data_IF_239169981263
#
_entry.id   IF_239169981263
#
_cell.length_a   1.000
_cell.length_b   1.000
_cell.length_c   1.000
_cell.angle_alpha   90.00
_cell.angle_beta   90.00
_cell.angle_gamma   90.00
#
_symmetry.space_group_name_H-M   'P 1'
#
loop_
_entity.id
_entity.type
_entity.pdbx_description
1 polymer ?
#
# COMPACT_ATOMS: atom_id res chain seq x y z
N UNK A 1 -23.12 4.77 35.20
CA UNK A 1 -22.55 3.93 34.90
C UNK A 1 -22.68 3.21 33.76
N UNK A 2 -22.49 3.58 32.41
CA UNK A 2 -22.27 2.73 31.38
C UNK A 2 -21.48 1.96 31.04
N UNK A 3 -22.04 0.63 30.99
CA UNK A 3 -21.46 -0.54 31.09
C UNK A 3 -20.05 -0.90 29.27
N UNK A 4 -19.00 -1.04 29.30
CA UNK A 4 -18.13 -1.13 27.85
C UNK A 4 -19.05 -2.17 27.55
N UNK A 5 -20.11 -2.53 26.60
CA UNK A 5 -20.16 -3.45 25.61
C UNK A 5 -18.78 -3.74 24.96
N UNK A 6 -17.58 -4.46 25.49
CA UNK A 6 -16.91 -5.01 24.70
C UNK A 6 -17.78 -6.20 23.25
N UNK A 7 -17.21 -5.72 22.67
CA UNK A 7 -17.59 -7.02 20.83
C UNK A 7 -17.71 -8.13 21.68
N UNK A 8 -18.93 -8.73 21.81
CA UNK A 8 -19.05 -10.03 22.75
C UNK A 8 -19.41 -11.19 21.46
N UNK A 9 -19.39 -10.96 20.73
CA UNK A 9 -19.52 -11.49 19.35
C UNK A 9 -17.97 -11.87 18.37
N UNK A 10 -17.37 -12.67 18.15
CA UNK A 10 -15.75 -12.48 17.42
C UNK A 10 -16.42 -12.16 15.90
N UNK A 11 -15.37 -11.02 15.35
CA UNK A 11 -15.69 -10.61 14.25
C UNK A 11 -15.59 -11.78 13.34
N UNK A 12 -16.90 -11.16 12.48
CA UNK A 12 -17.25 -12.06 10.80
C UNK A 12 -15.72 -13.34 10.33
N UNK A 13 -14.91 -12.75 10.57
CA UNK A 13 -13.59 -13.12 9.87
C UNK A 13 -12.47 -12.91 11.09
N UNK A 14 -12.66 -13.62 12.09
CA UNK A 14 -11.19 -13.35 13.33
C UNK A 14 -10.76 -14.59 12.89
N UNK A 15 -9.09 -15.10 11.88
CA UNK A 15 -8.37 -16.14 11.52
C UNK A 15 -8.67 -16.86 12.68
N UNK A 16 -8.70 -18.34 12.47
CA UNK A 16 -9.17 -19.21 13.21
C UNK A 16 -8.20 -20.48 12.66
N UNK A 17 -6.80 -20.66 12.71
CA UNK A 17 -6.31 -21.90 12.25
C UNK A 17 -4.84 -21.55 12.03
N UNK A 18 -3.44 -22.20 12.03
CA UNK A 18 -2.05 -22.18 11.44
C UNK A 18 -2.00 -20.89 10.26
N UNK A 19 -1.66 -19.73 10.70
CA UNK A 19 -1.52 -19.02 9.48
C UNK A 19 -0.07 -19.54 8.50
N UNK A 20 -0.21 -19.71 7.52
CA UNK A 20 0.49 -20.28 6.59
C UNK A 20 1.67 -19.19 6.71
N UNK A 21 3.11 -19.45 7.07
CA UNK A 21 3.83 -18.28 7.72
C UNK A 21 4.65 -17.22 6.19
N UNK A 22 4.10 -18.28 4.80
CA UNK A 22 4.60 -18.08 3.65
C UNK A 22 3.88 -17.22 3.04
N UNK A 23 4.47 -16.14 2.89
CA UNK A 23 3.52 -15.03 2.18
C UNK A 23 3.38 -15.24 0.74
N UNK A 24 2.67 -14.93 -0.07
CA UNK A 24 2.23 -15.02 -1.85
C UNK A 24 2.76 -14.02 -2.16
N UNK A 25 3.78 -14.45 -3.28
CA UNK A 25 4.48 -13.61 -4.33
C UNK A 25 4.18 -13.42 -5.39
N UNK A 26 4.65 -11.98 -5.85
CA UNK A 26 4.20 -11.33 -6.87
C UNK A 26 4.67 -11.31 -7.80
N UNK A 27 4.98 -11.41 -9.40
CA UNK A 27 6.07 -11.85 -10.03
C UNK A 27 6.18 -10.66 -11.74
N UNK A 28 6.91 -10.35 -12.00
CA UNK A 28 7.29 -9.41 -13.52
C UNK A 28 7.02 -10.40 -14.13
N UNK A 29 6.46 -10.84 -15.24
CA UNK A 29 6.48 -11.78 -16.46
C UNK A 29 7.75 -11.89 -17.28
N UNK A 30 7.92 -10.80 -17.75
CA UNK A 30 9.45 -10.91 -18.49
C UNK A 30 10.75 -10.75 -18.01
N UNK A 31 10.91 -10.88 -16.23
CA UNK A 31 11.83 -11.26 -16.09
C UNK A 31 12.44 -12.72 -15.35
N UNK A 32 13.60 -12.95 -15.76
CA UNK A 32 14.05 -14.42 -15.23
C UNK A 32 13.70 -14.58 -13.78
N UNK A 33 12.86 -15.65 -13.25
CA UNK A 33 12.46 -15.98 -11.99
C UNK A 33 13.10 -15.57 -11.13
N UNK A 34 14.32 -15.42 -11.23
CA UNK A 34 15.19 -15.13 -9.89
C UNK A 34 15.55 -14.18 -9.91
N UNK A 35 15.10 -12.90 -10.47
CA UNK A 35 14.99 -11.63 -11.01
C UNK A 35 13.50 -10.75 -11.05
N UNK A 36 12.59 -11.76 -11.30
CA UNK A 36 11.08 -11.41 -11.55
C UNK A 36 9.75 -11.27 -9.85
N UNK A 37 10.48 -11.18 -9.17
CA UNK A 37 10.09 -11.36 -7.65
C UNK A 37 9.61 -9.65 -7.48
N UNK A 38 8.62 -9.07 -7.68
CA UNK A 38 8.29 -7.78 -7.46
C UNK A 38 7.93 -7.40 -5.92
N UNK A 39 7.32 -7.77 -5.70
CA UNK A 39 6.90 -7.60 -3.60
C UNK A 39 6.22 -8.96 -3.29
N UNK A 40 5.63 -9.38 -1.72
CA UNK A 40 4.70 -10.37 -1.28
C UNK A 40 3.76 -9.90 -0.29
N UNK A 41 2.69 -10.62 -0.34
CA UNK A 41 1.34 -10.18 0.40
C UNK A 41 1.47 -11.42 1.62
N UNK A 42 0.77 -10.98 3.03
CA UNK A 42 0.38 -12.18 3.98
C UNK A 42 -1.10 -12.73 3.66
N UNK A 43 -1.04 -14.10 3.68
CA UNK A 43 -2.26 -14.77 3.58
C UNK A 43 -2.87 -14.35 5.07
N UNK A 44 -4.00 -13.31 4.87
CA UNK A 44 -5.16 -13.36 5.77
C UNK A 44 -6.26 -13.46 5.47
N UNK A 45 -6.14 -13.74 4.20
CA UNK A 45 -8.16 -13.40 3.99
C UNK A 45 -8.36 -15.21 4.12
N UNK A 46 -9.42 -15.18 4.59
CA UNK A 46 -10.02 -17.10 4.59
C UNK A 46 -10.56 -16.98 3.41
N UNK A 47 -9.50 -18.63 2.87
CA UNK A 47 -10.20 -19.48 1.67
C UNK A 47 -11.53 -20.36 1.89
N UNK A 48 -12.33 -19.86 1.00
CA UNK A 48 -13.63 -20.83 0.81
C UNK A 48 -13.95 -22.13 1.11
N UNK A 49 -12.66 -22.67 1.11
CA UNK A 49 -12.24 -24.45 1.37
C UNK A 49 -11.41 -24.40 2.75
N UNK A 50 -12.21 -24.35 3.72
CA UNK A 50 -11.12 -24.86 5.50
C UNK A 50 -9.39 -25.24 5.41
N UNK A 51 -9.53 -26.59 4.56
CA UNK A 51 -8.69 -26.90 4.27
C UNK A 51 -7.30 -26.12 3.50
N UNK A 52 -7.26 -25.63 2.95
CA UNK A 52 -6.27 -24.20 2.30
C UNK A 52 -5.84 -23.55 3.62
N UNK A 53 -6.78 -22.81 4.21
CA UNK A 53 -6.92 -21.98 5.47
C UNK A 53 -7.06 -20.68 5.12
N UNK A 54 -5.80 -20.06 4.44
CA UNK A 54 -5.68 -18.81 4.33
C UNK A 54 -4.60 -18.57 3.04
N UNK A 55 -4.86 -17.10 2.31
CA UNK A 55 -4.80 -16.87 1.18
C UNK A 55 -4.73 -15.53 1.03
N UNK A 56 -4.84 -14.54 -0.10
CA UNK A 56 -5.19 -12.92 0.21
C UNK A 56 -6.69 -12.95 -1.51
N UNK A 57 -7.15 -11.64 -0.72
CA UNK A 57 -8.41 -11.19 -1.34
C UNK A 57 -7.58 -10.56 -2.89
N UNK A 58 -8.20 -11.55 -3.86
CA UNK A 58 -7.31 -11.20 -5.48
C UNK A 58 -7.63 -9.71 -5.55
N UNK A 59 -8.73 -9.15 -5.64
CA UNK A 59 -8.60 -7.33 -5.94
C UNK A 59 -7.67 -6.54 -5.22
N UNK A 60 -7.68 -7.38 -4.15
CA UNK A 60 -6.60 -6.14 -3.61
C UNK A 60 -5.19 -5.82 -3.70
N UNK A 61 -5.02 -7.54 -4.37
CA UNK A 61 -3.43 -8.48 -4.37
C UNK A 61 -3.36 -7.71 -6.19
N UNK A 62 -4.55 -7.75 -6.97
CA UNK A 62 -4.11 -7.16 -8.19
C UNK A 62 -4.01 -5.36 -8.23
N UNK A 63 -4.92 -5.14 -7.38
CA UNK A 63 -4.75 -3.33 -7.20
C UNK A 63 -3.16 -3.12 -7.10
N UNK A 64 -2.54 -4.06 -6.12
CA UNK A 64 -1.23 -3.42 -5.40
C UNK A 64 -0.36 -3.64 -7.12
N UNK A 65 -0.85 -4.71 -7.66
CA UNK A 65 0.12 -5.09 -8.86
C UNK A 65 0.11 -3.50 -9.82
N UNK A 66 -1.60 -3.06 -10.32
CA UNK A 66 -2.09 -1.86 -11.00
C UNK A 66 -1.09 -1.15 -10.27
N UNK A 67 -0.97 -0.29 -9.06
CA UNK A 67 -0.03 0.33 -8.42
C UNK A 67 1.65 0.27 -8.84
N UNK A 68 2.14 -0.97 -8.56
CA UNK A 68 3.36 -1.16 -9.18
C UNK A 68 3.79 -1.21 -10.95
N UNK A 69 2.74 -1.01 -11.63
CA UNK A 69 3.02 -0.95 -12.90
C UNK A 69 2.11 0.48 -13.65
N UNK A 70 2.38 1.50 -12.48
CA UNK A 70 1.76 2.80 -12.86
C UNK A 70 0.66 2.95 -12.93
N UNK A 71 -0.08 2.23 -12.11
CA UNK A 71 -1.91 2.90 -12.23
C UNK A 71 -2.65 2.21 -13.47
N UNK A 72 -1.74 1.30 -14.24
CA UNK A 72 -2.57 0.45 -15.61
C UNK A 72 -3.89 -0.12 -15.28
N UNK A 73 -4.90 0.80 -15.86
CA UNK A 73 -6.28 0.17 -16.12
C UNK A 73 -6.45 -1.67 -16.04
N UNK A 74 -5.78 -2.01 -16.53
CA UNK A 74 -5.77 -3.24 -17.12
C UNK A 74 -4.60 -4.38 -16.11
N UNK A 75 -4.62 -5.50 -16.61
CA UNK A 75 -3.73 -6.67 -16.49
C UNK A 75 -4.61 -7.58 -15.55
N UNK A 76 -3.90 -8.53 -15.75
CA UNK A 76 -4.50 -10.10 -14.90
C UNK A 76 -2.83 -10.70 -14.11
N UNK A 77 -3.57 -11.57 -13.13
CA UNK A 77 -2.62 -12.52 -12.15
C UNK A 77 -2.88 -13.68 -12.49
N UNK A 78 -2.41 -14.40 -13.22
CA UNK A 78 -1.43 -16.24 -13.72
C UNK A 78 -0.62 -16.50 -12.79
N UNK A 79 -0.94 -18.08 -12.80
CA UNK A 79 -0.16 -19.01 -12.08
C UNK A 79 1.26 -19.26 -13.08
N UNK A 80 1.21 -19.05 -14.14
CA UNK A 80 1.88 -18.93 -15.23
C UNK A 80 2.44 -17.60 -15.99
N UNK A 81 3.48 -17.35 -16.41
CA UNK A 81 3.63 -16.13 -16.77
C UNK A 81 3.76 -16.75 -18.80
N UNK A 82 3.33 -17.25 -18.83
CA UNK A 82 3.15 -17.72 -20.39
C UNK A 82 1.70 -18.21 -20.76
N UNK A 83 1.02 -18.35 -19.47
CA UNK A 83 -0.69 -18.55 -20.45
C UNK A 83 -1.00 -17.11 -19.83
N UNK A 84 -2.13 -16.79 -20.36
CA UNK A 84 -2.95 -15.78 -20.05
C UNK A 84 -4.20 -16.24 -19.88
N UNK A 85 -4.49 -17.00 -18.99
CA UNK A 85 -5.51 -17.22 -18.34
C UNK A 85 -6.00 -17.14 -17.06
N UNK A 86 -6.50 -15.74 -15.94
CA UNK A 86 -6.46 -15.20 -15.43
C UNK A 86 -6.82 -16.02 -14.08
N UNK A 87 -6.31 -16.12 -12.98
CA UNK A 87 -6.84 -16.94 -11.43
C UNK A 87 -7.70 -16.45 -11.16
N UNK A 88 -8.93 -17.40 -11.08
CA UNK A 88 -10.05 -16.53 -10.11
C UNK A 88 -10.74 -16.33 -11.20
N UNK A 89 -12.23 -16.30 -11.02
CA UNK A 89 -13.67 -16.21 -11.50
C UNK A 89 -13.86 -14.75 -11.27
N UNK A 90 -13.55 -13.72 -10.21
CA UNK A 90 -13.75 -12.93 -10.04
C UNK A 90 -13.08 -12.02 -9.11
N UNK A 91 -12.92 -10.75 -8.22
CA UNK A 91 -12.60 -9.55 -7.66
C UNK A 91 -12.09 -10.53 -6.20
N UNK A 92 -13.90 -11.15 -6.17
CA UNK A 92 -13.97 -11.43 -4.87
C UNK A 92 -13.63 -12.61 -4.09
N UNK A 93 -12.47 -13.34 -5.17
CA UNK A 93 -11.75 -14.71 -4.83
C UNK A 93 -10.40 -14.63 -4.02
N UNK A 94 -10.21 -15.31 -3.11
CA UNK A 94 -9.03 -15.24 -2.49
C UNK A 94 -7.76 -16.22 -3.08
N UNK A 95 -6.80 -16.15 -3.51
CA UNK A 95 -5.69 -16.29 -3.93
C UNK A 95 -4.57 -17.10 -2.66
N UNK A 96 -4.22 -18.16 -3.20
CA UNK A 96 -3.99 -19.35 -2.26
C UNK A 96 -2.88 -20.02 -2.74
N UNK A 97 -2.33 -19.74 -3.64
CA UNK A 97 -1.25 -20.27 -4.29
C UNK A 97 0.19 -19.63 -3.59
N UNK A 98 1.14 -19.86 -4.11
CA UNK A 98 2.23 -19.17 -3.66
C UNK A 98 3.35 -18.51 -4.46
N UNK A 99 2.85 -18.62 -5.80
CA UNK A 99 3.24 -17.21 -6.54
C UNK A 99 2.25 -17.28 -7.27
N UNK A 100 2.26 -15.60 -8.32
CA UNK A 100 1.47 -15.09 -9.42
C UNK A 100 2.22 -14.11 -9.90
N UNK A 101 1.89 -14.38 -11.62
CA UNK A 101 2.38 -13.70 -12.05
C UNK A 101 1.88 -12.35 -12.54
N UNK A 102 1.77 -10.91 -12.49
CA UNK A 102 1.05 -10.01 -13.47
C UNK A 102 1.73 -9.73 -14.82
N UNK A 103 0.43 -10.19 -15.39
CA UNK A 103 0.39 -10.00 -17.23
C UNK A 103 -0.10 -8.91 -17.34
N UNK A 104 -0.22 -8.38 -18.30
CA UNK A 104 -0.34 -7.39 -19.12
C UNK A 104 -0.36 -7.35 -20.49
N UNK A 105 -1.53 -7.17 -21.16
CA UNK A 105 -1.55 -7.92 -22.75
C UNK A 105 -1.01 -6.98 -23.64
N UNK A 106 -0.56 -6.11 -23.49
CA UNK A 106 0.61 -5.25 -24.69
C UNK A 106 1.67 -5.48 -24.48
N UNK A 107 2.31 -6.66 -23.16
CA UNK A 107 3.69 -7.27 -22.73
C UNK A 107 3.39 -8.85 -23.12
N UNK A 108 3.67 -8.96 -24.25
CA UNK A 108 3.98 -10.61 -24.42
C UNK A 108 5.24 -11.15 -23.95
N UNK A 109 5.04 -12.43 -23.97
CA UNK A 109 5.92 -13.27 -23.39
C UNK A 109 6.43 -14.29 -24.01
N UNK A 110 7.47 -14.46 -24.38
CA UNK A 110 8.41 -13.60 -24.33
C UNK A 110 8.31 -12.35 -24.56
N UNK A 111 9.22 -10.69 -24.45
CA UNK A 111 8.97 -9.48 -24.84
C UNK A 111 9.81 -8.49 -23.80
N UNK A 112 9.46 -7.56 -24.24
CA UNK A 112 9.77 -6.75 -23.40
C UNK A 112 9.64 -6.30 -22.39
N UNK A 113 9.85 -5.87 -21.29
CA UNK A 113 9.57 -5.75 -19.70
C UNK A 113 8.79 -4.44 -19.62
N UNK A 114 7.67 -4.59 -19.07
CA UNK A 114 6.78 -3.07 -18.33
C UNK A 114 7.26 -2.57 -17.36
N UNK A 115 7.55 -1.29 -17.73
CA UNK A 115 7.36 -0.42 -16.85
C UNK A 115 7.21 -0.55 -14.93
N UNK A 116 7.92 -0.59 -14.00
CA UNK A 116 7.61 -0.61 -12.89
C UNK A 116 7.81 0.68 -12.01
N UNK A 117 7.04 1.23 -11.28
CA UNK A 117 7.08 2.52 -10.08
C UNK A 117 8.01 2.15 -9.54
N UNK A 118 9.16 2.65 -9.18
CA UNK A 118 10.54 2.23 -8.44
C UNK A 118 10.40 2.84 -7.06
N UNK A 119 9.83 3.96 -6.58
CA UNK A 119 9.04 4.42 -5.26
C UNK A 119 7.95 5.13 -5.31
N UNK A 120 7.57 5.68 -4.20
CA UNK A 120 6.34 6.14 -4.26
C UNK A 120 6.39 8.06 -4.75
N UNK A 121 7.54 8.51 -4.60
CA UNK A 121 7.78 9.76 -5.08
C UNK A 121 7.84 9.59 -7.07
N UNK A 122 7.88 8.64 -7.39
CA UNK A 122 7.50 8.42 -8.46
C UNK A 122 6.49 8.18 -9.25
N UNK A 123 5.42 7.93 -7.99
CA UNK A 123 4.11 7.36 -8.69
C UNK A 123 3.73 8.82 -8.68
N UNK A 124 2.82 8.31 -9.94
CA UNK A 124 1.87 9.68 -10.26
C UNK A 124 0.32 8.95 -9.73
N UNK A 125 0.05 10.25 -8.51
CA UNK A 125 -1.01 9.69 -8.28
C UNK A 125 -2.45 9.92 -9.32
N UNK A 126 -3.57 9.15 -9.57
CA UNK A 126 -4.42 8.66 -10.34
C UNK A 126 -5.57 9.81 -10.00
N UNK A 127 -5.46 11.28 -10.28
CA UNK A 127 -6.45 12.51 -9.66
C UNK A 127 -7.59 12.29 -10.54
N UNK A 128 -7.92 11.69 -11.41
CA UNK A 128 -9.50 11.49 -12.17
C UNK A 128 -9.82 10.32 -12.46
N UNK A 129 -9.09 8.75 -12.18
CA UNK A 129 -9.71 7.71 -12.21
C UNK A 129 -9.87 7.06 -10.99
N UNK A 130 -9.45 7.06 -10.06
CA UNK A 130 -9.51 6.54 -8.17
C UNK A 130 -11.57 6.31 -8.17
N UNK A 131 -12.00 7.31 -8.55
CA UNK A 131 -13.95 6.70 -8.54
C UNK A 131 -14.36 5.14 -9.09
N UNK A 132 -13.72 4.52 -9.50
CA UNK A 132 -13.74 2.96 -10.66
C UNK A 132 -14.01 2.17 -9.32
N UNK A 133 -12.59 2.20 -8.43
CA UNK A 133 -12.37 0.95 -7.88
C UNK A 133 -12.14 1.62 -6.14
N UNK A 134 -12.33 2.97 -5.89
CA UNK A 134 -12.50 3.34 -4.38
C UNK A 134 -13.49 4.13 -4.08
N UNK A 135 -14.78 3.38 -3.47
CA UNK A 135 -15.93 4.25 -3.51
C UNK A 135 -16.02 5.26 -2.63
N UNK A 136 -16.71 6.50 -2.83
CA UNK A 136 -16.86 7.43 -1.86
C UNK A 136 -17.68 7.13 -0.88
N UNK A 137 -17.21 7.78 0.51
CA UNK A 137 -17.70 7.68 1.47
C UNK A 137 -19.06 7.90 1.73
N UNK A 138 -20.05 7.37 2.47
CA UNK A 138 -21.49 7.88 2.60
C UNK A 138 -21.53 9.08 3.40
N UNK A 139 -21.94 9.92 2.75
CA UNK A 139 -22.42 11.38 3.39
C UNK A 139 -23.47 11.18 4.41
N UNK A 140 -22.90 10.65 5.99
CA UNK A 140 -23.75 10.22 7.04
C UNK A 140 -23.02 11.57 8.05
N UNK A 141 -23.78 12.71 7.82
CA UNK A 141 -23.75 13.82 8.86
C UNK A 141 -23.81 13.45 10.35
N UNK A 142 -22.99 13.63 10.78
CA UNK A 142 -21.95 13.46 12.43
C UNK A 142 -20.99 14.28 12.64
N UNK A 143 -21.13 14.61 13.52
CA UNK A 143 -19.41 15.21 14.23
C UNK A 143 -18.16 14.62 13.99
N UNK A 144 -17.17 15.17 13.26
CA UNK A 144 -15.70 14.66 12.78
C UNK A 144 -15.48 13.17 14.41
N UNK A 145 -15.24 12.57 13.88
CA UNK A 145 -15.51 10.63 14.85
C UNK A 145 -14.47 11.32 15.83
N UNK A 146 -14.42 11.51 16.76
CA UNK A 146 -13.74 11.78 18.36
C UNK A 146 -13.22 10.38 18.80
N UNK A 147 -13.37 9.55 18.34
CA UNK A 147 -12.86 8.10 18.12
C UNK A 147 -12.03 7.32 17.37
N UNK A 148 -11.59 6.31 17.65
CA UNK A 148 -10.50 5.72 16.66
C UNK A 148 -11.77 4.84 15.45
N UNK A 149 -11.05 5.16 14.64
CA UNK A 149 -11.73 4.38 13.20
C UNK A 149 -11.69 2.98 12.91
N UNK A 150 -10.80 2.08 14.01
CA UNK A 150 -11.35 0.82 13.71
C UNK A 150 -11.80 0.13 15.03
N UNK A 151 -11.58 0.70 16.15
CA UNK A 151 -11.74 0.47 17.08
C UNK A 151 -12.98 0.88 18.01
N UNK A 152 -13.56 1.93 17.63
CA UNK A 152 -14.59 2.58 18.22
C UNK A 152 -13.91 3.09 19.85
N UNK A 153 -12.96 2.88 20.16
CA UNK A 153 -12.77 3.45 21.35
C UNK A 153 -11.98 5.23 21.11
N UNK A 154 -12.66 5.99 22.25
CA UNK A 154 -12.65 7.39 22.76
C UNK A 154 -11.24 7.75 22.99
N UNK A 155 -11.03 6.56 23.62
CA UNK A 155 -9.30 6.96 24.56
C UNK A 155 -7.95 6.98 23.73
N UNK A 156 -7.20 7.49 24.02
CA UNK A 156 -5.75 7.74 23.60
C UNK A 156 -5.28 7.74 22.40
N UNK A 157 -6.29 8.60 21.43
CA UNK A 157 -6.58 8.71 20.14
C UNK A 157 -5.11 9.34 19.45
N UNK A 158 -4.75 8.76 18.54
CA UNK A 158 -3.57 9.86 17.83
C UNK A 158 -4.01 10.18 16.47
N UNK A 159 -3.70 11.23 15.64
CA UNK A 159 -3.95 11.73 14.36
C UNK A 159 -3.04 11.14 13.29
N UNK A 160 -2.94 10.75 12.54
CA UNK A 160 -2.18 9.55 11.67
C UNK A 160 -2.60 10.08 10.31
N UNK A 161 -1.21 11.69 9.44
CA UNK A 161 -1.62 12.47 8.43
C UNK A 161 -0.93 11.64 7.34
N UNK A 162 -1.73 11.78 5.90
CA UNK A 162 -0.82 11.60 4.80
C UNK A 162 -0.13 12.36 4.77
N UNK A 163 1.58 11.77 4.28
CA UNK A 163 2.16 12.74 3.51
C UNK A 163 2.54 13.79 3.81
N UNK A 164 2.32 14.45 4.65
CA UNK A 164 2.68 15.59 5.23
C UNK A 164 1.99 16.45 4.77
N UNK A 165 0.51 16.21 4.15
CA UNK A 165 -0.27 17.93 3.92
C UNK A 165 -1.62 17.37 5.09
N UNK A 166 -1.50 18.75 5.92
CA UNK A 166 -2.53 19.00 6.64
C UNK A 166 -3.70 19.28 6.50
N UNK A 167 -4.22 18.46 5.46
CA UNK A 167 -5.86 18.54 5.48
C UNK A 167 -6.66 17.68 6.54
N UNK A 168 -8.02 18.50 7.23
CA UNK A 168 -8.43 17.65 7.76
C UNK A 168 -9.02 16.54 8.06
N UNK A 169 -9.02 16.61 6.14
CA UNK A 169 -9.84 15.00 5.52
C UNK A 169 -8.79 14.03 5.21
N UNK A 170 -7.44 14.57 5.25
CA UNK A 170 -5.89 13.70 4.96
C UNK A 170 -6.07 12.60 6.66
N UNK A 171 -6.38 12.71 7.75
CA UNK A 171 -6.46 12.49 9.30
C UNK A 171 -7.39 11.44 9.04
N UNK A 172 -6.57 10.22 9.85
CA UNK A 172 -7.65 9.55 10.76
C UNK A 172 -7.36 9.52 12.41
N UNK A 173 -8.58 9.06 13.06
CA UNK A 173 -7.78 8.97 14.06
C UNK A 173 -7.93 7.43 14.69
N UNK A 174 -6.38 7.43 15.03
CA UNK A 174 -6.29 5.95 15.41
C UNK A 174 -5.75 6.26 17.15
N UNK A 175 -6.24 4.62 17.35
CA UNK A 175 -5.57 4.17 18.98
C UNK A 175 -3.97 4.21 18.65
N UNK A 176 -3.64 5.00 19.87
CA UNK A 176 -2.00 4.89 19.82
C UNK A 176 -0.91 3.51 19.33
N UNK A 177 -1.47 2.44 19.90
CA UNK A 177 -1.07 1.44 19.59
C UNK A 177 -0.96 0.94 17.87
N UNK A 178 -2.41 1.20 17.67
CA UNK A 178 -2.38 0.88 15.83
C UNK A 178 -1.89 1.93 15.22
N UNK A 179 -1.54 3.38 15.14
CA UNK A 179 -1.03 4.27 15.05
C UNK A 179 0.17 4.24 14.83
N UNK A 180 0.94 3.31 15.50
CA UNK A 180 2.14 3.18 15.51
C UNK A 180 2.76 2.08 14.27
N UNK A 181 1.87 1.07 14.54
CA UNK A 181 1.75 -0.14 13.00
C UNK A 181 1.36 0.67 12.02
N UNK A 182 0.46 1.69 12.19
CA UNK A 182 -0.12 1.87 10.56
C UNK A 182 0.93 2.92 9.66
N UNK A 183 1.76 3.78 10.77
CA UNK A 183 2.99 4.59 10.51
C UNK A 183 4.18 3.80 9.77
N UNK A 184 4.18 2.69 10.43
CA UNK A 184 5.50 1.46 9.87
C UNK A 184 4.54 0.66 8.49
N UNK A 185 3.37 1.09 8.17
CA UNK A 185 2.53 0.40 7.08
C UNK A 185 2.53 -1.38 7.11
N UNK A 186 2.19 -1.62 8.58
CA UNK A 186 1.92 -2.91 8.53
C UNK A 186 0.78 -3.40 8.47
N UNK A 187 -0.63 -2.43 8.20
CA UNK A 187 -1.60 -2.45 7.40
C UNK A 187 -2.34 -1.18 6.88
N UNK A 188 -3.05 -1.32 6.21
CA UNK A 188 -3.46 -0.20 5.34
C UNK A 188 -5.06 -0.29 5.05
N UNK A 189 -6.45 0.45 4.52
CA UNK A 189 -7.26 0.85 4.00
C UNK A 189 -7.34 0.71 2.77
N UNK A 190 -8.57 -0.41 2.52
CA UNK A 190 -8.23 -0.86 1.27
C UNK A 190 -10.42 -1.07 0.85
N UNK A 191 -10.59 -1.24 -0.46
CA UNK A 191 -12.27 -1.30 -0.61
C UNK A 191 -12.18 -2.73 -0.21
N UNK A 192 -13.34 -3.26 -0.29
CA UNK A 192 -13.70 -4.52 -0.05
C UNK A 192 -14.97 -4.72 -0.19
N UNK A 193 -15.83 -4.44 -1.10
CA UNK A 193 -17.38 -4.08 -1.25
C UNK A 193 -18.24 -5.59 -1.77
N UNK A 194 -17.89 -6.26 -1.59
CA UNK A 194 -18.71 -7.70 -1.33
C UNK A 194 -18.65 -8.12 0.03
N UNK A 195 -17.95 -7.60 1.00
CA UNK A 195 -17.89 -8.05 2.21
C UNK A 195 -18.66 -6.60 2.70
N UNK A 196 -18.52 -5.61 2.73
CA UNK A 196 -18.95 -4.26 3.24
C UNK A 196 -19.76 -3.57 2.33
N UNK A 197 -20.06 -3.54 0.80
CA UNK A 197 -20.68 -2.75 0.63
C UNK A 197 -22.03 -2.43 0.32
N UNK A 198 -22.65 -1.62 -0.57
CA UNK A 198 -23.74 -1.64 -0.73
C UNK A 198 -25.01 -2.68 -0.40
N UNK A 199 -24.32 -3.72 -1.45
CA UNK A 199 -24.91 -5.01 -1.90
C UNK A 199 -24.49 -5.93 -1.06
N UNK A 200 -23.77 -5.99 0.45
CA UNK A 200 -23.14 -6.86 0.60
C UNK A 200 -24.41 -7.40 2.17
N UNK A 201 -25.62 -6.89 2.42
CA UNK A 201 -26.87 -6.94 3.49
C UNK A 201 -26.08 -6.11 4.68
N UNK A 202 -24.84 -5.62 4.92
CA UNK A 202 -24.43 -5.33 5.57
C UNK A 202 -24.17 -3.50 6.03
N UNK A 203 -23.85 -2.95 6.95
CA UNK A 203 -24.15 -1.60 6.50
C UNK A 203 -23.03 -0.76 5.86
N UNK A 204 -23.31 0.03 4.66
CA UNK A 204 -22.20 -0.01 3.77
C UNK A 204 -20.73 0.81 4.22
N UNK A 205 -19.95 -0.04 4.55
CA UNK A 205 -18.42 0.46 4.97
C UNK A 205 -17.59 -0.19 4.19
N UNK A 206 -17.42 1.22 2.79
CA UNK A 206 -16.94 1.05 2.37
C UNK A 206 -15.13 0.04 2.07
N UNK A 207 -14.70 0.38 3.01
CA UNK A 207 -13.05 0.39 3.49
C UNK A 207 -13.10 -1.32 4.72
N UNK A 208 -12.01 -1.79 4.52
CA UNK A 208 -11.74 -2.52 5.72
C UNK A 208 -10.32 -2.37 5.86
N UNK A 209 -9.58 -2.50 7.21
CA UNK A 209 -8.06 -2.71 7.25
C UNK A 209 -7.73 -3.82 6.72
N UNK A 210 -6.71 -4.19 5.89
CA UNK A 210 -5.99 -5.17 5.07
C UNK A 210 -4.79 -5.17 5.87
N UNK A 211 -3.84 -6.13 6.71
CA UNK A 211 -2.65 -6.88 7.11
C UNK A 211 -1.58 -6.84 5.61
N UNK A 212 -0.42 -5.78 5.67
CA UNK A 212 0.38 -6.46 5.12
C UNK A 212 1.33 -6.76 5.00
N UNK A 213 2.08 -7.23 6.77
CA UNK A 213 3.30 -7.92 6.85
C UNK A 213 3.22 -9.39 7.96
N UNK A 214 4.03 -10.03 6.66
CA UNK A 214 4.19 -11.46 7.89
C UNK A 214 4.29 -11.39 9.24
N UNK A 215 5.21 -10.82 9.69
CA UNK A 215 5.69 -10.56 10.85
C UNK A 215 4.52 -10.22 12.04
N UNK A 216 3.84 -9.38 11.53
CA UNK A 216 2.49 -8.47 12.48
C UNK A 216 1.16 -9.48 12.30
N UNK A 217 1.22 -10.20 11.62
CA UNK A 217 -0.26 -11.30 10.89
C UNK A 217 -0.50 -11.65 12.90
N UNK A 218 0.52 -12.21 13.58
CA UNK A 218 0.03 -12.79 14.66
C UNK A 218 -1.44 -12.55 15.71
N UNK A 219 -1.04 -10.74 16.14
CA UNK A 219 -2.29 -10.40 16.89
C UNK A 219 -3.22 -9.55 16.17
N UNK A 220 -2.43 -8.53 15.12
CA UNK A 220 -3.10 -7.60 14.54
C UNK A 220 -3.74 -8.33 13.00
N UNK A 221 -3.57 -8.97 12.63
CA UNK A 221 -4.04 -9.69 11.76
C UNK A 221 -5.37 -10.54 12.15
N UNK A 222 -5.02 -11.65 13.47
CA UNK A 222 -6.09 -12.01 14.11
C UNK A 222 -7.46 -11.39 14.63
N UNK A 223 -6.93 -10.47 15.02
CA UNK A 223 -7.95 -8.98 16.13
C UNK A 223 -8.46 -7.81 14.71
N UNK A 224 -7.82 -7.21 14.00
CA UNK A 224 -8.06 -6.49 13.06
C UNK A 224 -8.24 -6.72 11.46
N UNK A 225 -7.57 -7.39 11.18
CA UNK A 225 -8.11 -7.88 9.61
C UNK A 225 -9.15 -8.16 8.99
N UNK A 226 -9.77 -7.52 8.10
CA UNK A 226 -10.82 -6.99 7.38
C UNK A 226 -12.32 -6.56 8.92
N UNK A 227 -11.52 -5.77 9.55
CA UNK A 227 -12.32 -4.72 10.63
C UNK A 227 -12.52 -3.86 9.22
N UNK A 228 -14.03 -3.47 9.18
CA UNK A 228 -14.94 -2.24 8.74
C UNK A 228 -14.45 -0.94 9.24
N UNK A 229 -13.80 0.03 8.59
CA UNK A 229 -13.63 1.29 8.67
C UNK A 229 -15.22 2.22 9.38
N UNK A 230 -15.29 2.63 10.67
CA UNK A 230 -16.19 3.72 11.01
C UNK A 230 -16.02 5.07 10.49
N UNK A 231 -16.81 5.73 10.53
CA UNK A 231 -16.66 7.04 10.17
C UNK A 231 -15.94 7.65 9.01
N UNK A 232 -15.76 6.77 7.92
CA UNK A 232 -15.39 7.07 6.62
C UNK A 232 -15.49 8.55 5.97
N UNK A 233 -16.72 8.94 6.16
CA UNK A 233 -17.28 10.37 5.72
C UNK A 233 -16.56 11.47 5.62
N UNK A 234 -15.88 11.63 7.04
CA UNK A 234 -14.45 12.50 7.14
C UNK A 234 -13.03 12.10 6.66
N UNK A 235 -13.19 10.85 5.88
CA UNK A 235 -11.81 10.58 5.17
C UNK A 235 -11.74 10.55 3.56
N UNK A 236 -10.72 10.90 3.12
CA UNK A 236 -10.54 10.91 1.19
C UNK A 236 -10.52 9.71 1.04
N UNK A 237 -11.09 8.88 -0.23
CA UNK A 237 -10.36 7.74 -0.91
C UNK A 237 -9.04 8.00 -1.51
N UNK A 238 -8.79 9.32 -1.95
CA UNK A 238 -7.41 9.77 -2.26
C UNK A 238 -6.26 9.55 -1.13
N UNK A 239 -6.55 9.62 0.25
CA UNK A 239 -6.09 9.26 1.17
C UNK A 239 -5.33 8.03 1.31
N UNK A 240 -6.80 6.85 1.75
CA UNK A 240 -6.51 5.56 1.81
C UNK A 240 -5.92 5.08 0.49
N UNK A 241 -6.31 5.54 -0.82
CA UNK A 241 -5.28 5.36 -2.30
C UNK A 241 -3.86 5.61 -1.78
N UNK A 242 -3.47 6.38 -1.59
CA UNK A 242 -1.99 7.19 -1.59
C UNK A 242 -1.14 6.48 -0.39
N UNK A 243 -1.63 5.74 0.63
CA UNK A 243 -1.20 5.42 1.84
C UNK A 243 -1.19 3.51 1.29
N UNK A 244 -1.92 3.13 0.57
CA UNK A 244 -1.86 1.58 0.12
C UNK A 244 -0.66 1.74 -1.16
N UNK A 245 -0.99 2.70 -1.89
CA UNK A 245 0.38 3.14 -2.95
C UNK A 245 1.98 2.88 -2.50
N UNK A 246 1.70 3.92 -1.15
CA UNK A 246 3.30 3.63 -0.31
C UNK A 246 3.38 2.48 0.01
N UNK A 247 2.78 1.89 0.60
CA UNK A 247 2.96 0.79 1.64
C UNK A 247 3.15 -0.58 0.46
N UNK A 248 2.32 -0.69 -0.51
CA UNK A 248 3.23 -1.72 -1.87
C UNK A 248 4.53 -1.06 -1.99
N UNK A 249 4.52 0.05 -2.57
CA UNK A 249 6.10 0.39 -3.43
C UNK A 249 6.99 0.40 -2.59
N UNK A 250 7.18 0.45 -1.42
CA UNK A 250 8.04 0.40 -0.68
C UNK A 250 8.57 -1.50 -0.29
N UNK A 251 7.47 -2.64 -0.74
CA UNK A 251 7.60 -3.93 -0.90
C UNK A 251 8.81 -4.02 -2.34
N UNK A 252 8.37 -3.17 -3.02
CA UNK A 252 9.10 -3.25 -4.44
C UNK A 252 10.62 -2.94 -4.65
N UNK A 253 11.18 -2.19 -3.24
CA UNK A 253 12.14 -1.75 -3.06
C UNK A 253 13.15 -2.77 -3.07
N UNK A 254 13.33 -4.27 -3.05
CA UNK A 254 14.16 -5.28 -3.05
C UNK A 254 14.15 -5.62 -4.72
N UNK A 255 13.34 -5.51 -5.70
CA UNK A 255 13.47 -5.52 -7.16
C UNK A 255 14.45 -4.72 -7.33
N UNK A 256 14.07 -3.10 -7.65
CA UNK A 256 14.35 -2.15 -7.63
C UNK A 256 16.67 -2.45 -7.59
N UNK A 257 16.77 -2.85 -6.34
CA UNK A 257 18.00 -2.57 -5.97
C UNK A 257 19.14 -3.74 -5.71
N UNK A 258 18.07 -4.60 -6.44
CA UNK A 258 18.73 -6.21 -7.54
C UNK A 258 20.18 -5.86 -7.79
N UNK A 259 20.47 -4.96 -8.49
CA UNK A 259 21.79 -4.58 -9.00
C UNK A 259 21.64 -4.90 -10.47
N UNK A 260 20.44 -5.12 -10.97
CA UNK A 260 20.28 -5.60 -12.67
C UNK A 260 19.35 -4.75 -13.17
N UNK A 261 19.50 -4.49 -13.97
CA UNK A 261 19.12 -3.33 -15.11
C UNK A 261 17.40 -3.55 -15.39
N UNK A 262 16.83 -2.21 -14.98
CA UNK A 262 15.14 -2.45 -14.56
C UNK A 262 14.34 -1.21 -15.83
N UNK A 263 13.48 -1.70 -16.28
CA UNK A 263 12.77 -0.57 -17.04
C UNK A 263 11.68 0.19 -16.00
N UNK A 264 12.10 1.46 -15.53
CA UNK A 264 11.08 2.01 -14.32
C UNK A 264 10.33 3.36 -15.35
N UNK A 265 8.93 3.70 -14.67
CA UNK A 265 8.88 4.75 -14.89
C UNK A 265 9.59 5.99 -13.60
N UNK A 266 9.47 7.19 -13.59
CA UNK A 266 10.35 8.16 -13.60
C UNK A 266 9.39 9.52 -13.49
N UNK A 267 8.75 10.03 -12.30
CA UNK A 267 8.24 11.46 -12.40
C UNK A 267 9.33 12.25 -12.62
N UNK A 268 9.95 12.87 -13.00
CA UNK A 268 10.59 13.86 -12.92
C UNK A 268 10.28 15.66 -12.54
N UNK A 269 10.66 16.46 -11.66
CA UNK A 269 9.75 17.43 -11.11
C UNK A 269 9.10 18.44 -11.71
N UNK A 270 7.96 17.67 -11.46
CA UNK A 270 6.79 18.79 -12.61
C UNK A 270 5.79 18.23 -13.88
N UNK A 271 6.54 16.78 -14.09
CA UNK A 271 6.51 16.41 -15.68
C UNK A 271 5.36 14.74 -15.34
N UNK A 272 5.22 14.49 -16.54
CA UNK A 272 4.71 13.28 -16.32
C UNK A 272 5.27 12.41 -16.58
N UNK A 273 5.22 10.83 -15.36
CA UNK A 273 5.93 10.09 -15.94
C UNK A 273 6.25 9.77 -16.96
N UNK A 274 8.04 9.62 -17.23
CA UNK A 274 8.36 8.97 -18.78
C UNK A 274 8.88 7.52 -17.91
N UNK A 275 8.64 6.55 -19.06
CA UNK A 275 9.71 5.35 -18.94
C UNK A 275 10.96 5.27 -19.67
N UNK A 276 12.07 4.91 -18.28
CA UNK A 276 13.51 4.58 -19.05
C UNK A 276 13.89 3.62 -18.41
N UNK A 277 15.09 2.84 -18.87
CA UNK A 277 16.05 1.38 -18.54
C UNK A 277 16.86 2.42 -17.94
N UNK A 278 16.99 1.84 -16.95
CA UNK A 278 18.50 2.11 -15.68
C UNK A 278 19.27 1.01 -15.38
N UNK A 279 20.56 1.07 -15.36
CA UNK A 279 21.35 -0.03 -14.70
C UNK A 279 21.21 -0.15 -13.13
N UNK A 280 21.45 -1.28 -12.84
CA UNK A 280 21.25 -1.49 -11.30
C UNK A 280 22.27 -0.58 -10.55
N UNK A 281 23.35 -0.04 -11.17
CA UNK A 281 24.14 1.11 -10.51
C UNK A 281 23.52 1.91 -10.18
N UNK A 282 22.92 2.80 -11.15
CA UNK A 282 22.03 4.11 -11.42
C UNK A 282 20.92 3.75 -10.44
N UNK A 283 20.36 2.67 -10.08
CA UNK A 283 18.85 2.08 -9.33
C UNK A 283 19.12 2.03 -7.67
N UNK A 284 20.48 2.12 -7.85
CA UNK A 284 21.31 1.69 -6.66
C UNK A 284 21.28 2.88 -5.73
N UNK A 285 22.32 4.33 -7.17
CA UNK A 285 22.53 5.29 -6.34
C UNK A 285 21.18 6.19 -6.03
N UNK A 286 20.07 5.82 -6.85
CA UNK A 286 18.92 7.06 -6.30
C UNK A 286 17.89 6.53 -5.36
N UNK A 287 18.25 5.08 -5.19
CA UNK A 287 16.88 4.55 -4.02
C UNK A 287 17.47 3.86 -3.12
N UNK A 288 19.00 3.78 -2.86
CA UNK A 288 19.84 2.06 -1.99
C UNK A 288 20.12 3.35 -1.11
N UNK A 289 19.62 4.97 -0.68
CA UNK A 289 20.48 5.75 0.39
C UNK A 289 19.29 5.71 1.45
N UNK A 290 18.59 4.19 1.79
CA UNK A 290 17.68 4.47 2.84
C UNK A 290 17.65 4.37 4.63
N UNK A 291 17.27 5.30 4.87
CA UNK A 291 17.32 6.24 5.90
C UNK A 291 16.18 6.91 6.47
N UNK A 292 15.18 6.47 7.45
CA UNK A 292 13.91 7.41 7.73
C UNK A 292 14.48 9.23 7.65
N UNK A 293 13.60 9.97 7.28
CA UNK A 293 13.23 11.31 7.01
C UNK A 293 12.44 11.90 6.44
N UNK A 294 11.94 12.31 6.17
CA UNK A 294 11.49 13.06 5.14
C UNK A 294 12.18 13.57 3.73
N UNK A 295 11.74 13.43 2.69
CA UNK A 295 12.00 13.73 1.54
C UNK A 295 12.01 15.59 1.22
N UNK A 296 12.84 16.28 1.68
CA UNK A 296 13.17 17.29 0.76
C UNK A 296 14.54 17.80 0.33
N UNK A 297 14.45 17.94 -0.94
CA UNK A 297 15.82 17.99 -1.77
C UNK A 297 16.86 19.08 -0.96
N UNK A 298 17.85 18.78 -0.20
CA UNK A 298 18.33 19.56 0.40
C UNK A 298 19.12 20.48 -0.54
N UNK A 299 18.75 21.36 -0.75
CA UNK A 299 19.43 22.41 -2.31
C UNK A 299 20.92 22.07 -1.97
N UNK A 300 21.77 21.98 -3.20
CA UNK A 300 23.36 21.93 -3.19
C UNK A 300 23.63 23.12 -2.94
N UNK A 301 23.56 24.72 -2.78
CA UNK A 301 23.89 25.93 -2.49
C UNK A 301 24.61 25.58 -0.89
N UNK A 302 24.07 25.09 -0.22
CA UNK A 302 24.33 25.01 1.25
C UNK A 302 25.83 24.57 1.77
N UNK A 303 26.67 23.48 0.36
CA UNK A 303 27.75 23.17 0.90
C UNK A 303 28.88 23.70 0.75
N UNK A 304 28.37 25.43 0.36
CA UNK A 304 29.66 26.12 -0.15
C UNK A 304 30.20 27.38 0.73
N UNK A 305 29.82 27.46 1.54
CA UNK A 305 29.43 28.43 2.46
C UNK A 305 30.28 28.45 3.71
N UNK A 306 31.15 27.57 4.07
CA UNK A 306 31.82 27.57 5.15
C UNK A 306 33.43 27.68 4.67
N UNK A 307 34.26 28.72 4.21
CA UNK A 307 35.52 28.48 3.73
C UNK A 307 35.94 30.04 3.19
N UNK A 308 35.50 31.04 4.20
CA UNK A 308 36.14 32.27 4.09
C UNK A 308 36.66 32.79 5.90
N UNK A 309 37.61 32.93 5.63
CA UNK A 309 38.39 33.59 7.09
C UNK A 309 38.25 34.95 7.44
N UNK A 310 38.09 34.77 8.56
CA UNK A 310 37.88 36.71 9.22
C UNK A 310 39.45 37.22 9.14
N UNK A 311 39.63 38.66 8.40
CA UNK A 311 40.44 39.21 9.07
C UNK A 311 39.90 40.74 8.79
N UNK A 312 40.34 41.13 9.94
CA UNK A 312 40.50 42.65 10.11
C UNK A 312 39.24 43.41 10.51
N UNK A 313 38.88 44.40 11.82
CA UNK A 313 38.91 45.58 12.48
C UNK A 313 39.82 45.80 13.49
N UNK A 314 40.40 47.35 12.94
CA UNK A 314 41.53 47.57 13.61
C UNK A 314 40.35 48.72 14.07
N UNK A 315 40.99 49.21 15.26
CA UNK A 315 40.19 50.38 16.28
C UNK A 315 40.57 51.86 16.03
N UNK A 316 39.99 52.50 15.85
CA UNK A 316 40.69 53.85 16.10
C UNK A 316 39.79 54.60 17.02
N UNK A 317 40.61 55.19 17.78
CA UNK A 317 39.55 55.85 19.05
C UNK A 317 40.32 55.72 20.47
#
# INVERSE_FOLDING_TARGET
MAQTKLLKDPLPNAPTGPIHHKAIEFHHPNYPLRLSHLFSLPRVDRTRDPDIGFGIHHGTALLACRIVAGNVAGGRLCVDRHENEPVGSGPDEVLDGDMYYFVLADYPVPGPPYAIVPSFSDWAFPHGAVSESWPLPSDLSHDPSVRCIVSRDGLVLKKAHGLGIDSHRNIVNLRADLHKIYDANTFVFVPKKEIYGPDSGHDPLPYVLHVLKNDDVGEVGTMFHNVPLQGTEHTMREFHLARFARAILRGVEAFILQGHPRVVLRADEGGEPTVRELSGAVLKDLYGGGGARTSSPLNPRKRRRSGERNEDYRYDG
#
